data_IF_662151054004
#
_entry.id   IF_662151054004
#
_cell.length_a   1.000
_cell.length_b   1.000
_cell.length_c   1.000
_cell.angle_alpha   90.00
_cell.angle_beta   90.00
_cell.angle_gamma   90.00
#
_symmetry.space_group_name_H-M   'P 1'
#
loop_
_entity.id
_entity.type
_entity.pdbx_description
1 polymer ?
#
# COMPACT_ATOMS: atom_id res chain seq x y z
N UNK A 1 53.36 -2.92 67.23
CA UNK A 1 52.49 -2.58 67.00
C UNK A 1 52.27 -1.68 66.00
N UNK A 2 53.74 -0.41 66.34
CA UNK A 2 54.28 -0.16 64.77
C UNK A 2 53.94 -0.48 63.52
N UNK A 3 54.47 -1.65 62.83
CA UNK A 3 54.62 -2.36 61.66
C UNK A 3 53.13 -2.40 61.36
N UNK A 4 52.06 -3.02 62.20
CA UNK A 4 50.81 -3.49 61.99
C UNK A 4 49.98 -2.31 61.29
N UNK A 5 50.34 -1.18 62.11
CA UNK A 5 49.97 0.19 61.71
C UNK A 5 50.23 0.84 60.21
N UNK A 6 51.35 0.47 60.04
CA UNK A 6 51.74 1.04 58.21
C UNK A 6 50.58 0.32 57.93
N UNK A 7 51.17 -1.14 57.77
CA UNK A 7 50.54 -2.17 56.71
C UNK A 7 49.18 -1.45 56.44
N UNK A 8 48.52 -1.68 57.73
CA UNK A 8 46.95 -1.10 57.73
C UNK A 8 46.46 0.32 56.86
N UNK A 9 47.73 1.28 57.14
CA UNK A 9 47.77 2.41 56.58
C UNK A 9 47.58 2.69 55.00
N UNK A 10 48.56 1.65 54.82
CA UNK A 10 49.02 1.20 53.36
C UNK A 10 47.97 0.65 52.44
N UNK A 11 47.03 0.01 53.53
CA UNK A 11 46.25 -0.83 52.95
C UNK A 11 45.12 0.22 52.36
N UNK A 12 44.84 1.10 53.42
CA UNK A 12 43.30 2.21 53.40
C UNK A 12 43.78 3.03 52.57
N UNK A 13 44.94 3.32 52.16
CA UNK A 13 45.55 4.35 51.19
C UNK A 13 45.36 3.81 50.00
N UNK A 14 45.52 2.31 49.53
CA UNK A 14 45.61 1.53 48.36
C UNK A 14 43.59 1.60 47.66
N UNK A 15 42.97 1.42 48.98
CA UNK A 15 41.71 0.96 49.22
C UNK A 15 40.70 3.04 48.54
N UNK A 16 41.61 3.48 49.56
CA UNK A 16 41.69 5.30 49.30
C UNK A 16 41.42 5.71 47.84
N UNK A 17 42.70 5.31 46.62
CA UNK A 17 42.88 5.39 45.79
C UNK A 17 42.59 4.80 44.72
N UNK A 18 41.76 3.58 45.04
CA UNK A 18 41.44 2.92 44.10
C UNK A 18 39.45 3.05 43.64
N UNK A 19 38.97 3.58 45.37
CA UNK A 19 37.72 4.23 45.15
C UNK A 19 37.14 5.98 43.91
N UNK A 20 38.75 6.10 43.71
CA UNK A 20 38.47 7.56 42.69
C UNK A 20 38.64 7.35 41.17
N UNK A 21 39.07 5.69 41.49
CA UNK A 21 38.95 5.24 39.70
C UNK A 21 37.51 4.55 39.25
N UNK A 22 36.36 4.51 40.59
CA UNK A 22 34.74 4.63 40.11
C UNK A 22 34.62 5.18 38.93
N UNK A 23 34.20 4.82 37.80
CA UNK A 23 32.97 4.87 37.26
C UNK A 23 33.22 6.05 36.09
N UNK A 24 34.47 6.10 34.74
CA UNK A 24 34.17 7.00 34.02
C UNK A 24 33.13 6.15 33.10
N UNK A 25 32.05 6.76 33.60
CA UNK A 25 30.79 6.36 32.66
C UNK A 25 30.66 7.02 31.70
N UNK A 26 30.83 6.40 30.75
CA UNK A 26 31.36 6.79 28.97
C UNK A 26 30.29 7.09 28.62
N UNK A 27 29.47 8.14 29.30
CA UNK A 27 28.38 9.09 28.70
C UNK A 27 28.73 9.47 26.97
N UNK A 28 28.19 8.63 25.99
CA UNK A 28 28.70 9.19 24.58
C UNK A 28 28.05 10.70 24.82
N UNK A 29 28.66 11.44 24.74
CA UNK A 29 28.46 12.74 23.73
C UNK A 29 27.66 12.85 22.38
N UNK A 30 26.89 12.17 22.74
CA UNK A 30 25.19 11.95 21.49
C UNK A 30 25.18 13.71 20.88
N UNK A 31 26.11 14.36 20.51
CA UNK A 31 25.30 15.82 20.15
C UNK A 31 24.32 15.62 20.13
N UNK A 32 23.43 16.88 20.22
CA UNK A 32 21.90 17.25 19.68
C UNK A 32 21.50 16.93 18.50
N UNK A 33 22.89 17.44 17.78
CA UNK A 33 22.90 17.20 16.16
C UNK A 33 22.83 16.07 15.57
N UNK A 34 23.66 15.06 16.19
CA UNK A 34 23.41 13.01 16.17
C UNK A 34 22.06 12.71 16.78
N UNK A 35 21.29 13.28 17.89
CA UNK A 35 20.07 12.70 17.80
C UNK A 35 19.07 13.38 17.18
N UNK A 36 19.11 14.68 17.00
CA UNK A 36 18.31 15.53 15.96
C UNK A 36 18.39 14.47 14.15
N UNK A 37 19.29 13.87 13.88
CA UNK A 37 19.57 13.52 12.38
C UNK A 37 19.75 11.92 12.43
N UNK A 38 19.26 11.30 13.90
CA UNK A 38 18.75 10.01 14.33
C UNK A 38 17.32 9.74 13.98
N UNK A 39 16.79 11.30 14.48
CA UNK A 39 15.06 11.55 14.94
C UNK A 39 14.75 11.80 12.86
N UNK A 40 15.29 12.31 12.27
CA UNK A 40 15.08 13.27 10.91
C UNK A 40 15.18 11.63 9.98
N UNK A 41 16.14 10.55 10.17
CA UNK A 41 16.08 9.38 9.35
C UNK A 41 15.16 8.30 9.79
N UNK A 42 14.32 8.25 11.12
CA UNK A 42 13.37 7.63 11.48
C UNK A 42 11.96 7.75 10.97
N UNK A 43 12.08 9.38 10.96
CA UNK A 43 11.06 10.46 10.20
C UNK A 43 10.87 9.81 8.70
N UNK A 44 12.40 9.77 7.96
CA UNK A 44 12.17 9.36 6.57
C UNK A 44 11.38 7.93 6.50
N UNK A 45 12.09 7.06 7.35
CA UNK A 45 11.72 5.17 7.50
C UNK A 45 10.39 5.25 7.67
N UNK A 46 9.56 6.34 8.72
CA UNK A 46 8.17 5.56 8.53
C UNK A 46 7.51 6.09 7.50
N UNK A 47 7.61 7.45 6.82
CA UNK A 47 7.26 7.78 5.55
C UNK A 47 7.41 6.89 4.77
N UNK A 48 8.81 6.26 4.21
CA UNK A 48 9.22 5.59 3.28
C UNK A 48 8.10 4.08 3.42
N UNK A 49 8.00 3.29 4.63
CA UNK A 49 7.37 2.69 4.70
C UNK A 49 5.38 2.71 4.90
N UNK A 50 5.22 3.91 4.86
CA UNK A 50 3.51 4.09 4.70
C UNK A 50 3.72 3.93 2.90
N UNK A 51 5.04 4.86 2.11
CA UNK A 51 4.74 5.09 0.32
C UNK A 51 4.97 3.29 0.36
N UNK A 52 5.58 2.50 0.75
CA UNK A 52 5.85 1.33 0.37
C UNK A 52 4.17 0.48 0.68
N UNK A 53 3.68 0.63 2.04
CA UNK A 53 2.46 0.07 1.99
C UNK A 53 1.01 0.37 1.16
N UNK A 54 1.64 1.74 0.99
CA UNK A 54 0.35 2.13 0.12
C UNK A 54 0.10 1.97 -1.43
N UNK A 55 1.73 1.48 -1.88
CA UNK A 55 1.68 0.74 -3.48
C UNK A 55 1.54 -0.50 -3.13
N UNK A 56 1.44 -1.48 -1.90
CA UNK A 56 1.34 -2.74 -1.95
C UNK A 56 -0.23 -2.59 -2.26
N UNK A 57 -0.63 -1.94 -1.31
CA UNK A 57 -2.33 -1.82 -1.61
C UNK A 57 -2.72 -0.94 -3.20
N UNK A 58 -2.35 -0.48 -3.85
CA UNK A 58 -2.13 -0.28 -4.99
C UNK A 58 -2.12 -1.26 -5.74
N UNK A 59 -1.36 -2.40 -6.00
CA UNK A 59 -0.81 -3.29 -6.10
C UNK A 59 -2.37 -4.15 -6.55
N UNK A 60 -2.77 -4.69 -5.18
CA UNK A 60 -3.87 -5.61 -4.72
C UNK A 60 -5.05 -4.74 -5.28
N UNK A 61 -5.26 -3.17 -5.12
CA UNK A 61 -6.69 -3.28 -6.01
C UNK A 61 -6.22 -3.21 -7.77
N UNK A 62 -5.52 -2.90 -7.97
CA UNK A 62 -5.23 -3.00 -9.56
C UNK A 62 -5.71 -4.99 -9.96
N UNK A 63 -5.27 -5.54 -9.14
CA UNK A 63 -5.65 -7.07 -9.71
C UNK A 63 -7.13 -7.05 -9.21
N UNK A 64 -8.05 -6.47 -8.72
CA UNK A 64 -8.88 -6.39 -8.55
C UNK A 64 -9.48 -5.74 -10.12
N UNK A 65 -8.76 -4.51 -10.10
CA UNK A 65 -9.40 -4.27 -11.11
C UNK A 65 -9.61 -4.88 -12.70
N UNK A 66 -8.14 -5.63 -12.77
CA UNK A 66 -7.84 -6.62 -14.16
C UNK A 66 -9.27 -7.85 -13.88
N UNK A 67 -9.62 -8.21 -12.50
CA UNK A 67 -11.10 -9.32 -12.56
C UNK A 67 -12.23 -8.86 -13.13
N UNK A 68 -11.90 -7.76 -12.85
CA UNK A 68 -13.33 -6.89 -13.09
C UNK A 68 -13.78 -6.72 -14.83
N UNK A 69 -12.43 -6.17 -15.37
CA UNK A 69 -12.41 -6.31 -16.38
C UNK A 69 -12.40 -7.42 -17.21
N UNK A 70 -12.18 -8.14 -17.08
CA UNK A 70 -12.49 -10.13 -17.32
C UNK A 70 -13.61 -10.02 -17.03
N UNK A 71 -14.77 -9.66 -15.65
CA UNK A 71 -16.35 -9.66 -16.18
C UNK A 71 -17.23 -8.78 -17.09
N UNK A 72 -16.08 -7.14 -17.53
CA UNK A 72 -17.09 -6.40 -17.85
C UNK A 72 -16.75 -7.33 -19.12
N UNK A 73 -15.84 -7.43 -19.85
CA UNK A 73 -15.43 -7.81 -21.24
C UNK A 73 -16.19 -9.50 -21.13
N UNK A 74 -16.58 -9.82 -20.31
CA UNK A 74 -17.78 -11.31 -20.52
C UNK A 74 -19.21 -10.56 -20.64
N UNK A 75 -19.48 -9.91 -19.99
CA UNK A 75 -20.97 -9.17 -19.60
C UNK A 75 -21.39 -8.06 -21.24
N UNK A 76 -20.40 -7.58 -21.73
CA UNK A 76 -20.39 -7.20 -22.54
C UNK A 76 -20.41 -8.00 -23.82
N UNK A 77 -19.93 -9.20 -23.73
CA UNK A 77 -19.67 -10.56 -24.76
C UNK A 77 -20.96 -11.02 -25.07
N UNK A 78 -21.81 -11.06 -23.33
CA UNK A 78 -23.08 -11.29 -23.52
C UNK A 78 -23.80 -10.70 -23.94
N UNK A 79 -23.60 -9.42 -24.12
CA UNK A 79 -25.06 -8.20 -24.23
C UNK A 79 -25.39 -7.95 -25.59
N UNK A 80 -23.65 -8.07 -26.27
CA UNK A 80 -23.86 -8.23 -27.67
C UNK A 80 -24.14 -9.36 -28.65
N UNK A 81 -24.22 -10.49 -27.70
CA UNK A 81 -24.64 -11.82 -28.27
C UNK A 81 -25.95 -12.09 -27.79
N UNK A 82 -26.92 -11.55 -27.17
CA UNK A 82 -28.16 -11.54 -27.07
C UNK A 82 -28.73 -10.18 -27.53
N UNK A 83 -28.12 -9.15 -28.26
CA UNK A 83 -28.51 -7.75 -28.93
C UNK A 83 -28.47 -8.61 -30.39
N UNK A 84 -27.93 -9.66 -30.46
CA UNK A 84 -27.08 -10.16 -32.07
C UNK A 84 -28.69 -11.11 -32.25
N UNK A 85 -29.02 -12.36 -31.30
CA UNK A 85 -30.15 -12.85 -31.45
C UNK A 85 -31.06 -11.94 -31.15
N UNK A 86 -31.61 -11.24 -30.73
CA UNK A 86 -32.72 -10.45 -30.66
C UNK A 86 -33.27 -9.91 -31.93
N UNK A 87 -32.04 -8.90 -32.85
CA UNK A 87 -32.16 -8.47 -34.12
C UNK A 87 -32.16 -9.85 -34.97
N UNK A 88 -31.62 -10.80 -35.15
CA UNK A 88 -32.10 -12.12 -36.18
C UNK A 88 -33.26 -12.42 -35.76
N UNK A 89 -33.90 -12.55 -34.76
CA UNK A 89 -35.05 -12.96 -34.49
C UNK A 89 -36.12 -12.27 -34.85
N UNK A 90 -36.30 -10.63 -34.70
CA UNK A 90 -36.65 -9.61 -35.25
C UNK A 90 -36.97 -9.58 -36.73
N UNK A 91 -35.77 -9.93 -37.06
CA UNK A 91 -35.22 -10.07 -38.83
C UNK A 91 -36.44 -11.48 -39.49
N UNK A 92 -36.46 -12.46 -38.86
CA UNK A 92 -37.36 -13.35 -39.53
C UNK A 92 -38.85 -13.35 -38.69
N UNK A 93 -39.22 -12.36 -37.73
CA UNK A 93 -40.48 -12.01 -38.07
C UNK A 93 -40.79 -10.89 -39.03
N UNK A 94 -40.48 -10.45 -39.51
CA UNK A 94 -40.40 -9.45 -40.59
C UNK A 94 -40.65 -10.37 -41.91
N UNK A 95 -40.32 -11.68 -41.72
CA UNK A 95 -40.20 -12.52 -42.97
C UNK A 95 -41.23 -13.56 -42.77
N UNK A 96 -41.25 -13.97 -41.95
CA UNK A 96 -42.46 -14.96 -41.18
C UNK A 96 -42.58 -15.36 -39.99
N UNK A 97 -43.78 -16.26 -39.93
CA UNK A 97 -44.34 -16.81 -38.77
C UNK A 97 -43.65 -16.91 -37.29
N UNK A 98 -42.88 -16.16 -37.08
CA UNK A 98 -42.35 -16.45 -35.87
C UNK A 98 -42.91 -17.06 -34.46
N UNK A 99 -42.51 -17.54 -33.60
CA UNK A 99 -43.03 -17.63 -31.98
C UNK A 99 -43.29 -16.10 -31.31
N UNK A 100 -44.13 -15.38 -31.20
CA UNK A 100 -44.37 -14.16 -30.31
C UNK A 100 -43.25 -14.30 -29.01
N UNK A 101 -43.80 -15.31 -28.61
CA UNK A 101 -42.81 -15.48 -26.68
C UNK A 101 -41.13 -15.52 -26.64
N UNK A 102 -41.02 -16.64 -28.17
CA UNK A 102 -39.68 -16.47 -28.58
C UNK A 102 -38.60 -15.37 -28.44
N UNK A 103 -39.50 -14.35 -29.47
CA UNK A 103 -38.83 -12.77 -29.36
C UNK A 103 -38.95 -12.37 -28.11
N UNK A 104 -40.20 -12.26 -27.36
CA UNK A 104 -40.07 -11.73 -26.14
C UNK A 104 -38.85 -12.39 -25.31
N UNK A 105 -38.83 -13.46 -24.82
CA UNK A 105 -37.55 -13.96 -24.27
C UNK A 105 -36.41 -14.03 -24.64
N UNK A 106 -36.28 -13.59 -25.97
CA UNK A 106 -35.03 -13.03 -26.54
C UNK A 106 -34.65 -11.12 -26.00
N UNK A 107 -35.68 -10.33 -26.37
CA UNK A 107 -35.61 -9.10 -25.64
C UNK A 107 -35.78 -9.31 -24.49
N UNK A 108 -36.17 -9.82 -23.75
CA UNK A 108 -35.86 -10.16 -21.99
C UNK A 108 -34.42 -9.83 -21.66
N UNK A 109 -34.28 -11.22 -22.52
CA UNK A 109 -32.90 -11.59 -22.20
C UNK A 109 -31.46 -10.24 -22.63
N UNK A 110 -31.68 -10.13 -23.91
CA UNK A 110 -31.22 -9.00 -24.02
C UNK A 110 -30.94 -7.60 -23.48
N UNK A 111 -32.20 -7.36 -22.59
CA UNK A 111 -32.41 -6.50 -21.89
C UNK A 111 -31.48 -6.02 -20.66
N UNK A 112 -31.62 -7.19 -19.95
CA UNK A 112 -31.00 -8.26 -18.36
C UNK A 112 -29.66 -8.18 -18.80
N UNK A 113 -29.09 -8.65 -19.98
CA UNK A 113 -27.66 -8.71 -20.21
C UNK A 113 -27.08 -7.35 -20.22
N UNK A 114 -27.56 -6.92 -20.93
CA UNK A 114 -27.58 -5.06 -20.87
C UNK A 114 -27.21 -4.36 -19.88
N UNK A 115 -28.15 -4.79 -18.80
CA UNK A 115 -28.31 -4.05 -17.34
C UNK A 115 -27.14 -4.30 -16.66
N UNK A 116 -26.69 -5.91 -17.00
CA UNK A 116 -25.54 -6.42 -16.42
C UNK A 116 -23.96 -6.20 -16.86
N UNK A 117 -24.40 -5.98 -18.06
CA UNK A 117 -22.88 -4.84 -18.60
C UNK A 117 -22.54 -3.74 -18.04
N UNK A 118 -23.47 -3.00 -18.07
CA UNK A 118 -23.94 -1.44 -17.24
C UNK A 118 -23.27 -1.52 -15.76
N UNK A 119 -23.88 -2.36 -15.27
CA UNK A 119 -23.83 -2.66 -13.66
C UNK A 119 -22.24 -3.13 -13.45
N UNK A 120 -21.49 -3.78 -14.19
CA UNK A 120 -20.07 -4.53 -14.26
C UNK A 120 -19.20 -3.40 -14.92
N UNK A 121 -19.84 -2.40 -15.73
CA UNK A 121 -18.86 -1.34 -16.33
C UNK A 121 -19.02 -0.06 -15.10
N UNK A 122 -20.02 -0.22 -13.89
CA UNK A 122 -20.08 0.71 -12.81
C UNK A 122 -19.04 -0.03 -11.94
N UNK A 123 -18.84 -0.70 -11.32
CA UNK A 123 -18.26 -1.50 -10.74
C UNK A 123 -16.73 -1.45 -11.07
N UNK A 124 -16.19 -1.81 -12.18
CA UNK A 124 -15.18 -1.68 -13.13
C UNK A 124 -14.63 -0.11 -13.00
N UNK A 125 -15.51 0.84 -13.14
CA UNK A 125 -15.08 2.06 -12.59
C UNK A 125 -14.70 2.96 -11.68
N UNK A 126 -15.81 2.40 -10.38
CA UNK A 126 -15.57 2.46 -9.59
C UNK A 126 -14.35 2.04 -8.80
N UNK A 127 -13.87 0.59 -9.19
CA UNK A 127 -12.83 0.12 -8.59
C UNK A 127 -11.27 0.61 -9.15
N UNK A 128 -11.32 1.56 -10.43
CA UNK A 128 -9.91 2.30 -10.96
C UNK A 128 -10.28 3.45 -10.27
N UNK A 129 -11.61 4.41 -10.05
CA UNK A 129 -11.29 5.64 -9.07
C UNK A 129 -10.44 5.20 -7.59
N UNK A 130 -10.32 3.91 -7.33
CA UNK A 130 -9.64 3.23 -5.99
C UNK A 130 -8.28 3.82 -5.91
N UNK A 131 -8.62 2.98 -7.42
CA UNK A 131 -6.66 3.01 -7.53
C UNK A 131 -6.13 4.51 -7.95
N UNK A 132 -6.91 5.08 -8.29
CA UNK A 132 -6.46 6.54 -8.93
C UNK A 132 -6.45 7.18 -7.33
N UNK A 133 -7.54 7.24 -6.36
CA UNK A 133 -7.07 7.64 -4.94
C UNK A 133 -5.97 7.01 -4.31
N UNK A 134 -5.55 5.90 -4.51
CA UNK A 134 -4.43 5.61 -3.67
C UNK A 134 -3.36 6.49 -4.53
N UNK A 135 -3.31 6.13 -5.86
CA UNK A 135 -1.85 7.14 -6.27
C UNK A 135 -1.71 8.56 -6.03
N UNK A 136 -2.84 9.06 -5.74
CA UNK A 136 -2.87 10.57 -5.50
C UNK A 136 -2.20 10.54 -3.71
N UNK A 137 -2.37 9.57 -3.13
CA UNK A 137 -1.99 9.75 -1.90
C UNK A 137 -0.34 9.24 -2.04
N UNK A 138 -0.31 8.00 -2.38
CA UNK A 138 1.24 7.82 -2.52
C UNK A 138 2.08 9.29 -3.27
N UNK A 139 1.63 9.87 -4.31
CA UNK A 139 2.11 11.20 -4.49
C UNK A 139 2.16 12.20 -3.29
N UNK A 140 1.58 12.23 -2.83
CA UNK A 140 1.22 12.76 -1.17
C UNK A 140 2.36 12.68 -0.80
N UNK A 141 2.46 11.20 0.25
CA UNK A 141 2.99 10.86 0.84
C UNK A 141 4.88 10.93 0.30
N UNK A 142 5.06 10.69 -1.16
CA UNK A 142 6.49 10.68 -1.93
C UNK A 142 7.14 11.97 -1.56
N UNK A 143 6.03 13.23 -1.95
CA UNK A 143 6.51 14.59 -1.75
C UNK A 143 6.62 14.77 -0.32
N UNK A 144 6.44 14.90 0.89
CA UNK A 144 6.78 14.86 2.02
C UNK A 144 7.91 14.24 2.20
N UNK A 145 8.28 12.99 1.22
CA UNK A 145 9.85 12.13 1.85
C UNK A 145 10.68 12.99 0.94
N UNK A 146 10.37 14.02 -0.49
CA UNK A 146 11.43 14.81 -0.90
C UNK A 146 12.01 15.77 0.16
N UNK A 147 10.78 16.49 0.56
CA UNK A 147 11.05 17.41 1.53
C UNK A 147 12.12 17.11 2.99
N UNK A 148 12.27 15.59 3.30
CA UNK A 148 13.10 15.32 4.14
C UNK A 148 14.30 15.23 3.89
N UNK A 149 15.32 15.95 4.48
CA UNK A 149 16.68 15.45 5.08
C UNK A 149 17.13 14.87 5.95
N UNK A 150 18.18 14.34 6.04
CA UNK A 150 18.92 13.69 4.66
C UNK A 150 18.21 12.78 4.23
N UNK A 151 18.38 12.66 3.06
CA UNK A 151 17.44 11.65 1.84
C UNK A 151 18.34 10.44 2.44
N UNK A 152 18.03 9.01 2.81
CA UNK A 152 18.35 8.26 3.18
C UNK A 152 19.01 6.84 1.92
N UNK A 153 19.86 7.61 1.72
CA UNK A 153 21.22 6.62 0.37
C UNK A 153 21.60 5.07 1.29
N UNK A 154 20.97 4.33 0.54
CA UNK A 154 21.48 2.67 0.86
C UNK A 154 22.52 2.66 -0.03
N UNK A 155 23.93 2.80 0.59
CA UNK A 155 25.31 2.37 -0.10
C UNK A 155 25.49 1.33 0.61
N UNK A 156 25.24 -0.17 -0.50
CA UNK A 156 25.72 -1.34 -0.69
C UNK A 156 27.39 -1.45 -1.17
N UNK A 157 28.20 -1.30 -0.10
CA UNK A 157 29.85 -2.04 -0.33
C UNK A 157 29.39 -3.72 0.18
#
# INVERSE_FOLDING_TARGET
>A
MKKNIKIYLSIAAAVFLSLSIKAQTYTPKVSKDSVGVLNARLESLKASAKVQELKIKESEEEDEVEKLRIKLLEANANAKSSATQNSNLSEKLKSASVDSKAIEKAAKKAKNDTADAQRALERYNKQIQKVEDIRTQIQGEERKLTYKKPLLVYDYK
#
